data_IF_183829491615
#
_entry.id   IF_183829491615
#
_cell.length_a   1.000
_cell.length_b   1.000
_cell.length_c   1.000
_cell.angle_alpha   90.00
_cell.angle_beta   90.00
_cell.angle_gamma   90.00
#
_symmetry.space_group_name_H-M   'P 1'
#
loop_
_entity.id
_entity.type
_entity.pdbx_description
1 polymer ?
#
# COMPACT_ATOMS: atom_id res chain seq x y z
N UNK A 1 11.00 20.08 19.84
CA UNK A 1 10.53 18.60 18.54
C UNK A 1 9.85 17.43 19.55
N UNK A 2 8.89 17.27 19.28
CA UNK A 2 8.29 15.98 20.03
C UNK A 2 9.06 14.67 19.35
N UNK A 3 9.70 13.77 20.14
CA UNK A 3 9.94 12.31 18.80
C UNK A 3 8.09 11.65 18.54
N UNK A 4 8.45 11.07 17.31
CA UNK A 4 7.27 10.85 16.98
C UNK A 4 7.22 9.46 17.67
N UNK A 5 5.95 8.99 17.92
CA UNK A 5 5.52 7.89 18.86
C UNK A 5 5.80 6.38 18.32
N UNK A 6 5.71 6.18 16.88
CA UNK A 6 6.56 4.98 16.69
C UNK A 6 8.17 4.37 16.54
N UNK A 7 8.84 5.44 17.01
CA UNK A 7 10.43 5.50 17.53
C UNK A 7 10.60 5.57 19.09
N UNK A 8 9.04 5.66 19.85
CA UNK A 8 9.19 5.19 21.03
C UNK A 8 8.74 3.57 21.19
N UNK A 9 7.67 3.22 20.54
CA UNK A 9 7.27 1.68 20.64
C UNK A 9 8.28 1.36 20.03
N UNK A 10 8.84 1.19 18.58
CA UNK A 10 9.72 -0.03 18.49
C UNK A 10 11.01 0.10 19.31
N UNK A 11 11.72 1.50 20.14
CA UNK A 11 12.89 1.33 20.84
C UNK A 11 12.47 0.47 22.19
N UNK A 12 11.50 0.57 22.82
CA UNK A 12 10.33 -0.16 24.06
C UNK A 12 10.13 -1.38 23.57
N UNK A 13 9.62 -1.77 22.09
CA UNK A 13 9.68 -3.44 21.32
C UNK A 13 11.71 -3.87 21.64
N UNK A 14 12.04 -3.31 20.98
CA UNK A 14 13.68 -3.79 20.78
C UNK A 14 14.41 -4.13 22.17
N UNK A 15 14.22 -3.31 23.29
CA UNK A 15 14.49 -3.15 24.57
C UNK A 15 14.00 -4.15 25.16
N UNK A 16 12.55 -4.64 24.88
CA UNK A 16 11.94 -5.74 25.34
C UNK A 16 12.30 -7.02 24.69
N UNK A 17 13.30 -7.44 24.35
CA UNK A 17 13.75 -8.67 24.08
C UNK A 17 14.96 -8.50 24.36
N UNK A 18 15.65 -10.33 24.52
CA UNK A 18 16.19 -10.83 25.11
C UNK A 18 17.86 -10.57 23.78
N UNK A 19 18.91 -10.40 24.73
CA UNK A 19 19.59 -9.79 23.96
C UNK A 19 20.64 -10.98 22.49
N UNK A 20 20.01 -12.14 22.15
CA UNK A 20 20.24 -13.03 21.10
C UNK A 20 19.07 -13.08 20.32
N UNK A 21 18.30 -11.84 20.22
CA UNK A 21 16.90 -12.00 19.39
C UNK A 21 17.46 -11.88 18.16
N UNK A 22 17.93 -11.86 17.17
CA UNK A 22 18.24 -11.34 15.59
C UNK A 22 17.21 -10.33 15.11
N UNK A 23 15.75 -10.39 15.20
CA UNK A 23 14.92 -9.25 15.11
C UNK A 23 14.87 -8.26 15.87
N UNK A 24 16.11 -7.68 17.14
CA UNK A 24 15.90 -7.04 17.61
C UNK A 24 17.21 -6.54 17.52
N UNK A 25 18.26 -7.16 17.52
CA UNK A 25 19.38 -6.65 17.43
C UNK A 25 18.79 -5.95 16.08
N UNK A 26 18.75 -6.56 15.05
CA UNK A 26 17.89 -5.52 13.44
C UNK A 26 17.38 -4.64 13.45
N UNK A 27 16.55 -4.53 14.30
CA UNK A 27 15.74 -3.33 14.95
C UNK A 27 16.76 -2.28 15.66
N UNK A 28 17.50 -2.39 16.68
CA UNK A 28 18.31 -1.87 17.02
C UNK A 28 19.30 -1.03 16.23
N UNK A 29 20.00 -1.97 15.56
CA UNK A 29 20.50 -1.42 14.02
C UNK A 29 19.58 -0.23 13.40
N UNK A 30 18.65 -0.54 12.55
CA UNK A 30 17.59 0.05 12.56
C UNK A 30 17.75 1.65 13.12
N UNK A 31 16.90 1.48 14.27
CA UNK A 31 17.06 2.77 15.30
C UNK A 31 18.01 3.59 15.10
N UNK A 32 18.99 3.12 15.53
CA UNK A 32 20.57 3.93 15.46
C UNK A 32 21.23 4.29 14.52
N UNK A 33 20.76 4.03 12.95
CA UNK A 33 21.03 4.48 12.20
C UNK A 33 19.78 5.76 11.54
N UNK A 34 18.31 5.23 12.24
CA UNK A 34 17.30 6.39 12.01
C UNK A 34 17.73 7.63 13.17
N UNK A 35 18.00 7.36 14.73
CA UNK A 35 18.47 8.14 14.92
C UNK A 35 19.79 9.01 15.16
N UNK A 36 20.81 8.47 14.20
CA UNK A 36 21.90 9.01 14.00
C UNK A 36 21.88 10.21 12.80
N UNK A 37 23.18 10.87 12.57
CA UNK A 37 23.19 11.74 11.56
C UNK A 37 22.33 11.69 10.56
N UNK A 38 21.87 12.70 9.88
CA UNK A 38 20.73 12.53 8.63
C UNK A 38 22.12 11.23 7.60
N UNK A 39 21.81 10.92 6.68
CA UNK A 39 22.27 10.23 5.46
C UNK A 39 21.86 11.13 4.24
N UNK A 40 22.80 11.90 3.72
CA UNK A 40 22.21 12.46 2.16
C UNK A 40 23.12 11.64 1.37
N UNK A 41 22.49 12.22 0.27
CA UNK A 41 23.31 12.24 -0.73
C UNK A 41 23.11 13.10 -1.91
N UNK A 42 23.97 13.63 -2.64
CA UNK A 42 23.75 14.58 -3.77
C UNK A 42 23.96 14.15 -5.75
N UNK A 43 23.01 14.41 -6.36
CA UNK A 43 23.58 13.63 -7.47
C UNK A 43 22.74 14.62 -8.69
N UNK A 44 23.62 14.62 -9.82
CA UNK A 44 22.62 15.25 -10.88
C UNK A 44 22.41 13.81 -11.57
N UNK A 45 21.49 14.48 -12.89
CA UNK A 45 21.18 13.29 -13.57
C UNK A 45 22.11 12.20 -14.22
N UNK A 46 23.55 12.94 -14.51
CA UNK A 46 24.39 12.30 -14.92
C UNK A 46 25.68 11.36 -14.19
N UNK A 47 25.64 12.16 -12.94
CA UNK A 47 26.47 11.44 -12.02
C UNK A 47 26.45 11.43 -10.87
N UNK A 48 27.65 11.39 -9.76
CA UNK A 48 27.05 11.82 -8.54
C UNK A 48 27.75 13.23 -7.91
N UNK A 49 27.06 13.79 -7.20
CA UNK A 49 27.90 15.17 -6.55
C UNK A 49 28.32 15.10 -5.09
N UNK A 50 29.52 16.05 -4.77
CA UNK A 50 29.55 15.89 -3.41
C UNK A 50 28.40 16.74 -2.30
N UNK A 51 28.45 16.10 -1.20
CA UNK A 51 27.83 17.15 -0.36
C UNK A 51 28.90 18.07 0.36
N UNK A 52 28.16 19.25 0.75
CA UNK A 52 28.96 20.42 1.29
C UNK A 52 29.55 19.55 2.85
N UNK A 53 30.31 19.74 3.42
CA UNK A 53 31.02 19.80 4.64
C UNK A 53 30.71 20.26 5.71
N UNK A 54 30.13 21.36 5.32
CA UNK A 54 29.06 22.24 6.44
C UNK A 54 27.73 21.76 6.53
N UNK A 55 26.97 21.18 5.79
CA UNK A 55 26.21 20.44 6.05
C UNK A 55 26.13 19.41 7.66
N UNK A 56 27.25 19.04 7.79
CA UNK A 56 27.48 18.23 8.91
C UNK A 56 26.40 16.77 9.07
N UNK A 57 26.53 16.12 7.88
CA UNK A 57 25.70 14.75 7.58
C UNK A 57 26.81 13.54 6.87
N UNK A 58 26.09 12.52 6.98
CA UNK A 58 26.97 11.04 6.61
C UNK A 58 26.68 10.98 5.51
N UNK A 59 27.64 11.97 4.59
CA UNK A 59 27.32 11.83 2.75
C UNK A 59 26.97 9.98 2.68
N UNK A 60 26.20 10.05 1.75
CA UNK A 60 25.96 8.41 1.13
C UNK A 60 26.52 8.91 -0.51
N UNK A 61 27.07 7.84 -1.21
CA UNK A 61 27.39 8.20 -2.74
C UNK A 61 26.42 7.92 -3.66
N UNK A 62 25.69 8.38 -3.96
CA UNK A 62 24.76 7.91 -5.07
C UNK A 62 24.72 8.68 -6.78
N UNK A 63 24.00 7.82 -7.36
CA UNK A 63 23.85 8.30 -8.71
C UNK A 63 22.39 8.27 -8.98
N UNK A 64 21.74 9.03 -10.31
CA UNK A 64 20.78 8.76 -10.66
C UNK A 64 20.41 7.74 -11.43
N UNK A 65 18.79 6.94 -11.75
CA UNK A 65 17.96 7.25 -10.65
C UNK A 65 18.72 5.97 -9.17
N UNK A 66 18.44 7.17 -7.76
CA UNK A 66 18.96 6.45 -6.71
C UNK A 66 18.27 5.10 -6.10
N UNK A 67 18.93 4.37 -6.00
CA UNK A 67 18.38 3.13 -5.40
C UNK A 67 19.16 2.19 -4.28
N UNK A 68 20.15 3.20 -4.03
CA UNK A 68 20.91 2.87 -2.37
C UNK A 68 20.00 2.51 -1.66
N UNK A 69 20.03 2.00 -0.63
CA UNK A 69 19.41 2.08 0.55
C UNK A 69 20.26 3.03 1.62
N UNK A 70 19.25 3.48 2.57
CA UNK A 70 19.91 4.03 3.93
C UNK A 70 19.99 5.46 3.52
N UNK A 71 18.94 6.26 2.30
CA UNK A 71 19.57 7.85 2.44
C UNK A 71 18.02 8.16 3.03
N UNK A 72 18.17 9.12 3.50
CA UNK A 72 17.19 10.18 4.18
C UNK A 72 16.97 11.30 3.63
N UNK A 73 17.46 12.10 2.77
CA UNK A 73 17.40 13.08 1.79
C UNK A 73 18.79 12.55 0.24
N UNK A 74 17.81 12.75 -0.78
CA UNK A 74 18.13 12.97 -1.74
C UNK A 74 18.64 14.22 -2.79
N UNK A 75 19.43 14.98 -2.61
CA UNK A 75 19.42 16.58 -3.06
C UNK A 75 19.70 15.81 -4.98
N UNK A 76 18.63 16.52 -5.84
CA UNK A 76 18.43 16.26 -7.47
C UNK A 76 19.58 17.68 -7.61
N UNK A 77 20.55 17.70 -8.23
CA UNK A 77 20.73 19.00 -9.25
C UNK A 77 20.06 19.34 -10.34
N UNK A 78 19.71 19.94 -10.41
CA UNK A 78 18.77 20.13 -12.02
C UNK A 78 18.73 21.72 -12.21
N UNK A 79 18.59 22.14 -13.48
CA UNK A 79 18.53 23.57 -13.52
C UNK A 79 16.80 24.07 -14.00
N UNK A 80 16.34 23.06 -14.19
CA UNK A 80 14.90 23.19 -15.42
C UNK A 80 13.85 22.33 -14.82
N UNK A 81 12.54 22.48 -15.76
CA UNK A 81 11.20 21.57 -15.17
C UNK A 81 12.00 19.81 -15.69
N UNK A 82 11.43 18.92 -14.46
CA UNK A 82 11.70 17.28 -14.70
C UNK A 82 10.92 17.15 -15.21
N UNK A 83 11.86 15.79 -16.53
CA UNK A 83 10.91 15.19 -16.90
C UNK A 83 9.72 14.56 -16.21
N UNK A 84 8.28 13.53 -16.28
CA UNK A 84 8.16 13.02 -16.03
C UNK A 84 8.67 11.80 -15.79
N UNK A 85 9.57 11.29 -16.37
CA UNK A 85 9.85 9.60 -15.64
C UNK A 85 11.05 10.36 -14.46
N UNK A 86 11.30 11.48 -14.27
CA UNK A 86 12.24 11.76 -13.23
C UNK A 86 10.87 12.03 -12.13
N UNK A 87 10.15 13.14 -12.21
CA UNK A 87 8.75 13.01 -11.34
C UNK A 87 8.43 12.04 -10.87
N UNK A 88 7.99 11.12 -11.87
CA UNK A 88 7.13 9.61 -11.13
C UNK A 88 8.30 8.96 -10.40
N UNK A 89 9.70 8.73 -10.67
CA UNK A 89 10.49 7.79 -9.59
C UNK A 89 10.79 8.73 -8.20
N UNK A 90 10.82 9.86 -8.16
CA UNK A 90 10.93 10.74 -7.31
C UNK A 90 10.13 10.77 -6.37
N UNK A 91 8.12 10.69 -7.09
CA UNK A 91 7.24 10.24 -5.81
C UNK A 91 7.05 8.68 -5.52
N UNK A 92 7.92 7.68 -6.21
CA UNK A 92 7.90 6.59 -5.71
C UNK A 92 8.65 6.02 -4.67
N UNK A 93 9.54 7.17 -4.52
CA UNK A 93 11.00 6.65 -3.21
C UNK A 93 10.20 6.91 -2.09
N UNK A 94 10.86 6.02 -1.14
CA UNK A 94 10.69 6.15 0.17
C UNK A 94 11.36 7.53 0.97
N UNK A 95 12.77 7.46 0.49
CA UNK A 95 13.59 8.77 0.53
C UNK A 95 13.09 10.33 0.15
N UNK A 96 13.27 11.09 1.05
CA UNK A 96 12.88 12.59 0.41
C UNK A 96 13.73 12.89 -1.18
N UNK A 97 13.33 13.65 -2.50
CA UNK A 97 14.36 14.14 -3.10
C UNK A 97 13.88 15.52 -3.42
N UNK A 98 15.07 16.42 -2.71
CA UNK A 98 15.03 17.98 -3.04
C UNK A 98 15.60 17.99 -4.36
N UNK A 99 14.71 19.11 -5.45
CA UNK A 99 15.23 18.98 -6.96
C UNK A 99 15.59 20.57 -6.41
N UNK A 100 17.38 20.80 -6.76
CA UNK A 100 17.72 22.11 -6.82
C UNK A 100 18.24 22.66 -8.04
N UNK A 101 18.53 23.59 -8.07
CA UNK A 101 19.07 24.29 -8.95
C UNK A 101 20.94 24.50 -9.27
N UNK A 102 21.43 24.07 -8.07
CA UNK A 102 22.28 24.10 -7.43
C UNK A 102 22.63 24.06 -6.16
N UNK A 103 23.91 23.72 -5.41
CA UNK A 103 23.53 23.05 -4.14
C UNK A 103 24.60 24.20 -3.21
N UNK A 104 22.82 24.31 -2.21
CA UNK A 104 23.01 25.43 -1.30
C UNK A 104 24.18 25.47 -0.13
N UNK A 105 24.63 26.14 0.27
CA UNK A 105 25.79 26.33 1.75
C UNK A 105 25.27 25.21 2.62
N UNK A 106 23.34 25.82 3.02
CA UNK A 106 23.27 24.99 3.83
C UNK A 106 22.11 23.92 3.58
N UNK A 107 22.08 22.84 4.65
CA UNK A 107 21.31 21.82 3.74
C UNK A 107 19.72 22.27 3.64
N UNK A 108 18.96 22.08 2.35
CA UNK A 108 17.99 22.41 1.59
C UNK A 108 16.47 21.73 2.83
N UNK A 109 16.80 21.07 3.86
CA UNK A 109 16.05 20.46 3.95
C UNK A 109 15.23 20.88 5.52
N UNK A 110 14.06 20.98 5.87
CA UNK A 110 13.77 21.21 7.27
C UNK A 110 14.19 20.38 8.31
N UNK A 111 13.78 20.35 9.70
CA UNK A 111 14.08 19.47 10.43
C UNK A 111 12.64 18.68 10.55
N UNK A 112 11.47 18.93 10.09
CA UNK A 112 9.98 17.95 10.23
C UNK A 112 10.05 17.70 8.84
N UNK A 113 10.75 17.62 8.03
CA UNK A 113 10.87 16.83 6.95
C UNK A 113 11.22 15.36 6.93
N UNK A 114 12.85 15.65 7.68
CA UNK A 114 13.67 14.81 7.91
C UNK A 114 13.13 13.79 9.00
N UNK A 115 12.29 14.22 10.11
CA UNK A 115 11.30 13.36 10.95
C UNK A 115 10.23 12.63 10.07
N UNK A 116 9.47 13.42 9.36
CA UNK A 116 8.79 12.80 8.17
C UNK A 116 9.18 11.72 7.72
N UNK A 117 10.38 11.91 6.96
CA UNK A 117 11.03 10.40 6.16
C UNK A 117 11.40 9.85 6.88
N UNK A 118 12.13 10.09 7.70
CA UNK A 118 12.76 8.75 9.35
C UNK A 118 11.41 7.60 9.67
N UNK A 119 10.46 8.66 9.70
CA UNK A 119 9.04 8.05 10.26
C UNK A 119 8.95 6.74 9.61
N UNK A 120 8.31 7.53 7.76
CA UNK A 120 8.13 6.72 7.01
C UNK A 120 9.33 5.38 6.67
N UNK A 121 10.48 5.94 6.69
CA UNK A 121 11.63 4.51 6.42
C UNK A 121 11.49 3.59 7.73
N UNK A 122 11.31 3.96 9.07
CA UNK A 122 10.58 3.28 10.38
C UNK A 122 9.65 2.04 9.80
N UNK A 123 8.96 2.58 9.32
CA UNK A 123 7.25 2.24 8.79
C UNK A 123 7.61 0.62 7.96
N UNK A 124 8.99 0.97 6.63
CA UNK A 124 9.25 0.50 5.90
C UNK A 124 9.97 -0.73 6.29
N UNK A 125 11.12 0.01 7.23
CA UNK A 125 11.87 -1.46 7.70
C UNK A 125 11.16 -2.57 8.67
N UNK A 126 10.35 -1.91 9.52
CA UNK A 126 9.32 -2.78 10.36
C UNK A 126 8.71 -3.74 9.47
N UNK A 127 7.63 -3.17 8.69
CA UNK A 127 7.07 -4.25 7.41
C UNK A 127 8.65 -4.97 6.64
N UNK A 128 9.58 -4.43 6.20
CA UNK A 128 10.38 -5.51 6.11
C UNK A 128 11.35 -6.54 6.91
N UNK A 129 11.33 -6.18 8.02
CA UNK A 129 11.59 -7.26 9.25
C UNK A 129 10.67 -8.41 9.28
N UNK A 130 9.57 -7.78 9.72
CA UNK A 130 8.36 -8.77 9.86
C UNK A 130 8.19 -9.97 8.63
N UNK A 131 8.70 -8.97 7.47
CA UNK A 131 8.60 -10.31 6.22
C UNK A 131 10.03 -11.23 6.67
N UNK A 132 11.21 -10.78 6.92
CA UNK A 132 12.42 -11.53 7.33
C UNK A 132 12.04 -12.57 8.26
N UNK A 133 11.26 -12.15 9.51
CA UNK A 133 11.09 -12.86 11.02
C UNK A 133 10.31 -12.77 11.64
N UNK A 134 9.05 -14.13 10.22
CA UNK A 134 7.49 -14.59 10.74
C UNK A 134 7.07 -14.40 11.77
N UNK A 135 8.17 -15.62 13.08
CA UNK A 135 7.82 -15.24 13.97
C UNK A 135 7.62 -14.26 15.09
N UNK A 136 8.05 -13.25 14.49
CA UNK A 136 7.69 -11.99 15.49
C UNK A 136 6.98 -10.95 14.83
N UNK A 137 6.29 -11.28 13.26
CA UNK A 137 5.92 -10.47 12.10
C UNK A 137 4.61 -9.83 12.70
N UNK A 138 3.87 -10.35 13.74
CA UNK A 138 2.42 -9.65 14.29
C UNK A 138 3.13 -8.64 14.99
N UNK A 139 3.66 -8.70 15.97
CA UNK A 139 4.68 -7.53 17.30
C UNK A 139 4.98 -7.19 16.18
N UNK A 140 5.96 -6.83 15.07
CA UNK A 140 7.18 -5.68 14.48
C UNK A 140 5.54 -5.32 13.53
N UNK A 141 4.25 -5.89 13.36
CA UNK A 141 3.46 -4.95 12.22
C UNK A 141 2.53 -3.90 13.08
N UNK A 142 2.24 -4.62 14.30
CA UNK A 142 1.60 -3.54 15.10
C UNK A 142 1.89 -2.05 15.80
N UNK A 143 3.30 -2.47 15.94
CA UNK A 143 4.04 -1.40 16.18
C UNK A 143 4.38 -0.46 15.00
N UNK A 144 4.59 -1.04 13.89
CA UNK A 144 4.37 -0.11 12.45
C UNK A 144 3.01 0.58 12.01
N UNK A 145 1.95 -0.49 12.99
CA UNK A 145 0.44 0.47 12.79
C UNK A 145 0.05 0.22 11.65
N UNK A 146 -1.33 0.51 10.83
CA UNK A 146 -1.90 1.00 9.87
C UNK A 146 -1.25 1.48 8.76
N UNK A 147 0.13 2.63 9.41
CA UNK A 147 0.76 3.44 8.40
C UNK A 147 0.46 4.23 7.51
N UNK A 148 -0.58 5.36 7.34
CA UNK A 148 -1.40 6.11 6.25
C UNK A 148 -0.40 6.42 5.65
N UNK A 149 0.76 5.26 4.36
CA UNK A 149 0.90 7.03 3.31
C UNK A 149 -0.47 7.98 3.34
N UNK A 150 -0.43 9.50 3.22
CA UNK A 150 -0.88 9.74 2.92
C UNK A 150 -0.49 10.08 1.06
N UNK A 151 -1.74 9.38 0.66
CA UNK A 151 -1.47 9.54 -1.09
C UNK A 151 -1.84 11.04 -1.08
N UNK A 152 -1.00 12.14 -1.48
CA UNK A 152 -1.23 13.09 -1.72
C UNK A 152 -2.17 13.02 -2.87
N UNK A 153 -2.98 14.19 -3.39
CA UNK A 153 -4.01 14.75 -3.83
C UNK A 153 -3.78 14.60 -5.50
N UNK A 154 -4.42 13.93 -6.19
CA UNK A 154 -3.55 14.53 -7.78
C UNK A 154 -3.56 15.96 -8.32
N UNK A 155 -2.83 16.45 -8.77
CA UNK A 155 -2.53 17.40 -9.42
C UNK A 155 -2.67 17.44 -10.98
N UNK A 156 -3.36 18.18 -11.55
CA UNK A 156 -4.28 17.73 -12.61
C UNK A 156 -4.33 19.49 -13.72
N UNK A 157 -3.43 19.74 -14.46
CA UNK A 157 -3.47 20.62 -15.48
C UNK A 157 -4.39 20.35 -16.43
N UNK A 158 -5.65 21.27 -17.00
CA UNK A 158 -6.40 21.51 -18.07
C UNK A 158 -5.74 21.94 -18.44
N UNK A 159 -5.97 22.24 -20.24
CA UNK A 159 -5.84 22.77 -21.48
C UNK A 159 -6.75 22.44 -22.69
N UNK A 160 -6.66 23.67 -22.93
CA UNK A 160 -7.95 24.11 -24.09
C UNK A 160 -7.60 25.23 -24.99
N UNK A 161 -8.04 25.02 -26.50
CA UNK A 161 -7.91 25.87 -26.94
C UNK A 161 -9.22 26.82 -26.49
N UNK A 162 -10.37 26.33 -26.13
CA UNK A 162 -11.63 27.65 -25.45
C UNK A 162 -11.39 27.60 -24.34
N UNK A 163 -10.77 29.20 -23.93
CA UNK A 163 -10.74 29.42 -22.36
C UNK A 163 -12.28 29.69 -21.77
N UNK A 164 -13.25 29.29 -22.46
CA UNK A 164 -14.74 28.75 -21.65
C UNK A 164 -14.41 27.67 -21.09
N UNK A 165 -13.86 26.63 -21.22
CA UNK A 165 -13.87 25.45 -20.57
C UNK A 165 -13.75 25.32 -19.33
N UNK A 166 -14.52 24.54 -18.63
CA UNK A 166 -14.65 24.35 -17.32
C UNK A 166 -14.76 22.72 -17.15
N UNK A 167 -13.96 21.84 -16.27
CA UNK A 167 -14.05 20.99 -15.97
C UNK A 167 -14.27 20.64 -14.43
N UNK A 168 -14.72 19.66 -13.89
CA UNK A 168 -14.83 19.16 -12.32
C UNK A 168 -14.33 17.84 -12.53
N UNK A 169 -13.46 17.65 -11.31
CA UNK A 169 -11.98 16.81 -11.27
C UNK A 169 -12.62 15.91 -9.77
N UNK A 170 -13.75 15.52 -9.15
CA UNK A 170 -13.52 15.04 -8.15
C UNK A 170 -12.62 14.49 -7.27
N UNK A 171 -11.91 15.01 -5.98
CA UNK A 171 -10.60 13.87 -5.48
C UNK A 171 -9.29 14.71 -6.23
N UNK A 172 -9.39 15.45 -6.96
CA UNK A 172 -8.29 15.59 -7.83
C UNK A 172 -7.78 17.27 -7.74
N UNK A 173 -7.04 18.25 -7.79
CA UNK A 173 -6.94 19.40 -7.32
C UNK A 173 -6.50 19.82 -9.16
N UNK A 174 -7.10 21.18 -9.24
CA UNK A 174 -7.04 21.65 -11.09
C UNK A 174 -5.93 22.34 -10.51
N UNK A 175 -4.34 22.77 -10.96
CA UNK A 175 -3.99 23.29 -11.33
C UNK A 175 -3.25 24.15 -12.55
N UNK A 176 -2.70 25.61 -12.24
CA UNK A 176 -1.57 25.72 -13.78
C UNK A 176 -0.31 25.80 -13.38
N UNK A 177 0.47 24.60 -12.97
CA UNK A 177 1.27 24.71 -12.66
C UNK A 177 1.77 24.34 -13.88
N UNK A 178 3.30 23.37 -13.96
CA UNK A 178 4.25 22.71 -14.81
C UNK A 178 4.42 21.25 -13.97
N UNK A 179 4.06 21.51 -13.03
CA UNK A 179 4.57 20.18 -12.06
C UNK A 179 3.29 19.37 -11.97
N UNK A 180 2.92 18.86 -12.90
CA UNK A 180 1.25 18.07 -12.32
C UNK A 180 1.58 16.15 -12.83
N UNK A 181 0.52 15.90 -12.22
CA UNK A 181 0.62 14.14 -12.08
C UNK A 181 -0.07 13.59 -13.44
N UNK A 182 -0.90 14.86 -14.50
CA UNK A 182 -1.06 14.29 -15.35
C UNK A 182 -1.92 15.70 -16.60
N UNK A 183 -2.07 15.74 -17.15
CA UNK A 183 -3.15 16.91 -17.96
C UNK A 183 -3.80 16.44 -18.82
N UNK A 184 -5.32 17.04 -18.67
CA UNK A 184 -6.11 16.85 -19.50
C UNK A 184 -6.31 17.76 -20.66
N UNK A 185 -6.34 17.05 -21.89
CA UNK A 185 -6.44 18.01 -23.04
C UNK A 185 -7.88 17.87 -23.73
N UNK A 186 -8.47 19.30 -23.69
CA UNK A 186 -10.12 19.13 -23.87
C UNK A 186 -10.34 19.77 -25.16
N UNK A 187 -10.25 19.11 -26.35
CA UNK A 187 -10.45 19.29 -27.29
C UNK A 187 -11.90 20.43 -27.84
N UNK A 188 -11.88 21.07 -28.67
CA UNK A 188 -13.12 21.99 -29.10
C UNK A 188 -13.64 21.16 -30.02
N UNK A 189 -15.08 21.29 -30.06
CA UNK A 189 -16.47 20.42 -30.89
C UNK A 189 -15.57 19.82 -32.39
N UNK A 190 -14.54 20.53 -33.13
CA UNK A 190 -13.98 20.34 -34.11
C UNK A 190 -12.61 19.46 -34.11
N UNK A 191 -12.73 18.65 -33.17
CA UNK A 191 -11.11 18.01 -32.49
C UNK A 191 -10.06 18.97 -32.66
N UNK A 192 -9.17 18.45 -32.57
CA UNK A 192 -7.76 19.16 -32.29
C UNK A 192 -7.04 19.79 -33.96
N UNK A 193 -6.34 20.77 -33.98
CA UNK A 193 -6.12 21.85 -35.19
C UNK A 193 -4.90 21.49 -35.21
N UNK A 194 -4.20 21.97 -35.96
CA UNK A 194 -2.31 21.71 -36.79
C UNK A 194 -1.75 22.54 -35.36
N UNK A 195 -2.38 23.72 -35.31
CA UNK A 195 -2.24 24.93 -33.99
C UNK A 195 -1.56 24.76 -32.87
N UNK A 196 -2.65 23.29 -31.89
CA UNK A 196 -2.62 23.01 -31.05
C UNK A 196 -1.50 21.89 -30.46
N UNK A 197 -1.16 20.93 -31.73
CA UNK A 197 0.11 19.96 -32.00
C UNK A 197 1.22 20.61 -30.52
N UNK A 198 1.62 21.66 -31.14
CA UNK A 198 3.03 21.80 -30.22
C UNK A 198 2.66 22.31 -28.82
N UNK A 199 1.20 22.23 -28.13
CA UNK A 199 1.07 22.10 -26.83
C UNK A 199 1.00 20.71 -26.48
N UNK A 200 0.02 20.24 -27.14
CA UNK A 200 -0.36 18.70 -26.72
C UNK A 200 0.77 18.15 -26.69
N UNK A 201 2.07 18.03 -27.91
CA UNK A 201 3.64 17.26 -27.59
C UNK A 201 4.34 17.96 -26.53
N UNK A 202 4.55 19.34 -26.59
CA UNK A 202 5.05 19.39 -24.68
C UNK A 202 4.23 18.98 -23.60
N UNK A 203 2.87 19.31 -23.70
CA UNK A 203 2.50 18.50 -22.68
C UNK A 203 2.58 16.93 -22.25
N UNK A 204 2.68 16.32 -23.47
CA UNK A 204 2.95 14.97 -23.20
C UNK A 204 3.97 14.73 -22.55
N UNK A 205 5.54 14.76 -23.20
CA UNK A 205 6.77 15.34 -22.70
C UNK A 205 6.73 15.80 -20.88
N UNK A 206 5.81 16.93 -20.82
CA UNK A 206 6.31 17.23 -19.51
C UNK A 206 5.35 16.32 -18.45
N UNK A 207 4.29 15.62 -18.88
CA UNK A 207 3.48 15.25 -17.85
C UNK A 207 3.52 13.88 -18.06
N UNK A 208 4.22 13.79 -19.04
CA UNK A 208 4.05 12.21 -19.21
C UNK A 208 3.28 11.10 -19.47
N UNK A 209 1.65 11.53 -19.03
CA UNK A 209 -0.16 11.31 -18.94
C UNK A 209 -0.48 12.40 -19.47
N UNK A 210 -0.85 12.48 -21.10
CA UNK A 210 -1.82 13.25 -21.49
C UNK A 210 -3.14 12.61 -21.74
N UNK A 211 -4.05 13.12 -21.46
CA UNK A 211 -5.26 12.66 -21.91
C UNK A 211 -6.25 13.39 -22.67
N UNK A 212 -7.19 12.98 -23.38
CA UNK A 212 -7.38 13.96 -24.30
C UNK A 212 -8.77 13.52 -25.01
N UNK A 213 -9.67 14.30 -24.73
CA UNK A 213 -11.26 14.72 -25.24
C UNK A 213 -11.36 13.99 -26.67
N UNK A 214 -10.34 14.07 -27.36
CA UNK A 214 -10.56 13.96 -28.89
C UNK A 214 -9.58 13.15 -29.54
N UNK A 215 -9.12 12.08 -30.29
CA UNK A 215 -8.31 11.70 -31.12
C UNK A 215 -6.95 12.44 -31.16
N UNK A 216 -5.86 11.92 -30.78
CA UNK A 216 -4.54 12.78 -30.37
C UNK A 216 -3.97 12.38 -32.19
N UNK A 217 -3.35 13.33 -32.59
CA UNK A 217 -2.16 12.98 -33.70
C UNK A 217 -1.25 11.76 -33.58
N UNK A 218 -1.26 10.92 -34.37
CA UNK A 218 -0.49 10.00 -34.52
C UNK A 218 1.08 9.54 -33.71
N UNK A 219 1.94 11.14 -33.79
CA UNK A 219 3.17 11.56 -32.94
C UNK A 219 2.81 11.56 -31.72
N UNK A 220 1.59 11.85 -31.19
CA UNK A 220 1.77 12.55 -29.85
C UNK A 220 1.32 11.56 -28.55
N UNK A 221 2.01 11.12 -27.91
CA UNK A 221 1.66 9.94 -27.23
C UNK A 221 0.41 10.32 -25.98
N UNK A 222 -0.11 9.63 -25.67
CA UNK A 222 -1.50 10.25 -24.46
C UNK A 222 -2.59 8.81 -24.53
N UNK A 223 -3.83 9.30 -24.06
CA UNK A 223 -4.86 8.63 -23.70
C UNK A 223 -5.62 8.95 -24.51
N UNK A 224 -6.86 8.85 -25.02
CA UNK A 224 -8.04 9.19 -25.29
C UNK A 224 -9.21 8.80 -24.63
N UNK A 225 -10.07 9.76 -24.14
CA UNK A 225 -11.31 9.16 -23.47
C UNK A 225 -12.33 8.64 -24.10
N UNK A 226 -12.71 7.25 -23.75
CA UNK A 226 -13.52 6.85 -24.61
C UNK A 226 -15.09 7.52 -24.35
N UNK A 227 -16.04 7.06 -25.58
CA UNK A 227 -17.05 7.96 -25.24
C UNK A 227 -17.84 7.11 -24.28
N UNK A 228 -18.97 8.19 -23.63
CA UNK A 228 -19.81 7.57 -22.31
C UNK A 228 -18.71 7.40 -20.85
N UNK A 229 -17.59 7.44 -21.17
CA UNK A 229 -16.68 7.01 -20.01
C UNK A 229 -16.80 8.92 -19.10
N UNK A 230 -16.82 9.17 -17.83
CA UNK A 230 -17.04 10.03 -17.01
C UNK A 230 -15.67 10.41 -17.47
N UNK A 231 -15.09 11.95 -16.77
CA UNK A 231 -13.85 12.39 -17.53
C UNK A 231 -12.93 11.85 -16.23
N UNK A 232 -13.46 11.93 -14.82
CA UNK A 232 -13.04 11.65 -13.56
C UNK A 232 -12.76 10.27 -13.50
N UNK A 233 -12.92 9.37 -14.28
CA UNK A 233 -12.46 7.99 -14.19
C UNK A 233 -11.57 7.38 -15.05
N UNK A 234 -11.22 8.50 -16.65
CA UNK A 234 -10.37 7.91 -17.48
C UNK A 234 -9.01 8.75 -16.92
N UNK A 235 -9.27 10.30 -16.24
CA UNK A 235 -8.22 10.57 -15.51
C UNK A 235 -7.63 9.54 -14.09
N UNK A 236 -8.50 9.02 -13.28
CA UNK A 236 -8.30 8.56 -12.19
C UNK A 236 -7.11 6.56 -12.97
N UNK A 237 -7.96 6.61 -14.49
CA UNK A 237 -7.40 5.27 -14.55
C UNK A 237 -5.95 5.94 -15.33
N UNK A 238 -5.56 6.77 -15.97
CA UNK A 238 -4.40 7.25 -16.64
C UNK A 238 -3.59 7.64 -15.71
N UNK A 239 -3.86 7.74 -14.45
CA UNK A 239 -2.97 8.12 -13.42
C UNK A 239 -2.52 6.52 -12.78
N UNK A 240 -2.85 5.69 -12.93
CA UNK A 240 -2.35 4.25 -12.88
C UNK A 240 -1.40 3.58 -13.74
N UNK A 241 -1.50 4.39 -15.00
CA UNK A 241 -0.69 4.27 -15.99
C UNK A 241 1.00 4.47 -15.09
N UNK A 242 2.00 4.29 -15.95
CA UNK A 242 3.28 4.82 -15.74
C UNK A 242 3.07 5.92 -16.79
N UNK A 243 3.96 7.20 -16.11
CA UNK A 243 4.12 8.77 -16.54
C UNK A 243 5.59 8.27 -17.56
N UNK A 244 5.74 7.41 -17.95
CA UNK A 244 6.96 7.22 -18.69
C UNK A 244 7.08 5.64 -19.39
N UNK A 245 7.33 5.10 -20.81
CA UNK A 245 6.80 4.42 -20.78
C UNK A 245 8.55 3.24 -20.34
N UNK A 246 8.36 2.14 -20.18
CA UNK A 246 9.11 1.56 -19.34
C UNK A 246 10.13 1.44 -20.04
N UNK A 247 11.84 1.69 -19.63
CA UNK A 247 12.87 1.01 -20.26
C UNK A 247 12.77 -0.16 -20.79
N UNK A 248 13.76 0.03 -22.43
CA UNK A 248 13.25 -1.38 -23.22
C UNK A 248 13.37 -2.63 -22.23
N UNK A 249 12.88 -3.32 -22.97
CA UNK A 249 12.63 -4.71 -22.16
C UNK A 249 13.76 -5.65 -22.36
N UNK A 250 14.02 -5.70 -20.74
CA UNK A 250 15.06 -7.06 -20.39
C UNK A 250 15.07 -8.47 -20.24
N UNK A 251 14.14 -9.19 -21.38
CA UNK A 251 12.89 -10.39 -20.86
C UNK A 251 13.66 -10.86 -19.64
N UNK A 252 14.92 -11.57 -19.55
CA UNK A 252 15.10 -12.00 -18.07
C UNK A 252 15.39 -11.07 -16.94
N UNK A 253 15.32 -10.22 -16.94
CA UNK A 253 15.73 -9.22 -15.72
C UNK A 253 14.52 -8.75 -15.29
N UNK A 254 13.98 -8.43 -16.38
CA UNK A 254 12.06 -7.65 -16.08
C UNK A 254 11.12 -9.24 -15.71
N UNK A 255 11.59 -10.25 -15.93
CA UNK A 255 11.09 -11.62 -15.24
C UNK A 255 11.53 -11.90 -14.09
N UNK A 256 12.73 -11.55 -13.83
CA UNK A 256 13.11 -11.38 -12.22
C UNK A 256 13.05 -10.95 -11.56
N UNK A 257 12.42 -9.19 -12.03
CA UNK A 257 12.25 -8.16 -11.13
C UNK A 257 10.58 -8.67 -10.69
N UNK A 258 9.82 -9.47 -11.82
CA UNK A 258 8.60 -9.84 -11.50
C UNK A 258 8.11 -10.91 -10.52
N UNK A 259 9.04 -11.75 -11.02
CA UNK A 259 8.82 -12.93 -9.71
C UNK A 259 9.12 -12.46 -8.28
N UNK A 260 10.47 -11.89 -8.59
CA UNK A 260 10.63 -10.98 -7.01
C UNK A 260 9.58 -10.31 -6.51
N UNK A 261 9.18 -9.52 -6.88
CA UNK A 261 7.79 -8.67 -6.74
C UNK A 261 6.60 -9.58 -5.90
N UNK A 262 6.22 -10.59 -7.03
CA UNK A 262 5.00 -11.28 -6.51
C UNK A 262 5.26 -11.99 -5.13
N UNK A 263 6.68 -13.09 -5.04
CA UNK A 263 6.85 -13.48 -4.19
C UNK A 263 6.64 -13.01 -2.90
N UNK A 264 7.58 -11.67 -3.03
CA UNK A 264 7.40 -10.39 -1.92
C UNK A 264 5.70 -10.37 -1.66
N UNK A 265 5.40 -9.64 -2.55
CA UNK A 265 4.24 -9.88 -2.64
C UNK A 265 3.00 -11.00 -1.56
N UNK A 266 3.10 -11.99 -2.42
CA UNK A 266 2.58 -13.22 -1.77
C UNK A 266 3.19 -13.41 0.02
N UNK A 267 4.39 -12.94 -0.06
CA UNK A 267 4.89 -13.37 2.06
C UNK A 267 4.08 -12.56 2.60
N UNK A 268 3.46 -11.11 1.93
CA UNK A 268 3.02 -9.72 2.58
C UNK A 268 1.55 -10.03 2.92
N UNK A 269 0.83 -10.90 2.10
CA UNK A 269 -0.34 -11.27 1.65
C UNK A 269 -0.73 -12.47 2.54
N UNK A 270 -0.14 -13.51 2.59
CA UNK A 270 0.40 -14.88 3.56
C UNK A 270 0.20 -14.38 5.00
N UNK A 271 0.84 -13.09 5.24
CA UNK A 271 1.06 -12.59 6.95
C UNK A 271 0.09 -11.70 7.23
N UNK A 272 -0.34 -10.63 5.89
CA UNK A 272 -1.84 -10.79 6.83
C UNK A 272 -2.97 -11.31 7.16
N UNK A 273 -2.97 -12.22 5.98
CA UNK A 273 -4.27 -13.56 6.16
C UNK A 273 -4.48 -14.30 7.46
N UNK A 274 -2.94 -14.68 7.45
CA UNK A 274 -2.63 -15.02 9.02
C UNK A 274 -3.26 -14.34 10.26
N UNK A 275 -2.72 -13.53 10.12
CA UNK A 275 -3.38 -12.30 11.07
C UNK A 275 -4.54 -11.76 11.37
N UNK A 276 -5.16 -12.24 9.90
CA UNK A 276 -6.70 -11.68 10.30
C UNK A 276 -7.33 -13.00 10.25
N UNK A 277 -6.86 -14.79 10.07
CA UNK A 277 -7.63 -15.89 10.42
C UNK A 277 -7.36 -15.89 11.82
N UNK A 278 -6.38 -15.74 12.78
CA UNK A 278 -5.99 -15.68 14.06
C UNK A 278 -6.99 -14.90 15.06
N UNK A 279 -7.02 -13.41 14.06
CA UNK A 279 -8.00 -12.13 15.01
C UNK A 279 -9.12 -13.21 14.67
N UNK A 280 -9.84 -13.69 13.52
CA UNK A 280 -11.21 -14.20 13.46
C UNK A 280 -12.25 -12.98 12.62
N UNK A 281 -11.20 -12.02 12.24
CA UNK A 281 -11.58 -10.34 11.67
C UNK A 281 -12.13 -10.74 10.15
N UNK A 282 -14.05 -10.82 10.21
CA UNK A 282 -14.56 -11.49 9.48
C UNK A 282 -14.67 -10.38 8.25
N UNK A 283 -15.22 -8.94 8.66
CA UNK A 283 -15.37 -7.66 7.94
C UNK A 283 -13.84 -7.59 7.14
N UNK A 284 -12.94 -7.73 7.83
CA UNK A 284 -11.40 -7.39 7.08
C UNK A 284 -10.99 -7.93 6.09
N UNK A 285 -11.85 -9.73 5.84
CA UNK A 285 -11.46 -10.61 5.54
C UNK A 285 -12.54 -10.39 4.13
N UNK A 286 -13.77 -10.08 4.57
CA UNK A 286 -14.76 -9.47 3.75
C UNK A 286 -14.03 -8.69 2.57
N UNK A 287 -13.44 -7.54 3.14
CA UNK A 287 -13.38 -6.52 2.76
C UNK A 287 -11.85 -6.52 1.72
N UNK A 288 -10.99 -7.64 2.17
CA UNK A 288 -9.85 -7.73 1.66
C UNK A 288 -10.30 -8.87 0.61
N UNK A 289 -11.04 -9.65 0.25
CA UNK A 289 -11.72 -9.91 -0.81
C UNK A 289 -12.34 -9.12 -1.88
N UNK A 290 -13.22 -8.23 -1.73
CA UNK A 290 -13.90 -7.07 -2.20
C UNK A 290 -12.70 -6.30 -3.23
N UNK A 291 -11.57 -5.77 -2.37
CA UNK A 291 -10.39 -5.35 -3.14
C UNK A 291 -9.53 -6.58 -4.20
N UNK A 292 -9.53 -7.43 -3.86
CA UNK A 292 -9.18 -8.45 -5.08
C UNK A 292 -10.13 -8.94 -5.75
N UNK A 293 -10.99 -8.47 -6.11
CA UNK A 293 -12.07 -8.19 -6.82
C UNK A 293 -12.96 -9.91 -7.17
N UNK A 294 -12.76 -10.44 -5.47
CA UNK A 294 -13.67 -11.14 -5.65
C UNK A 294 -15.31 -11.20 -4.86
N UNK A 295 -15.98 -11.79 -4.87
CA UNK A 295 -17.52 -11.92 -4.61
C UNK A 295 -17.05 -12.44 -2.86
N UNK A 296 -17.23 -11.78 -1.30
CA UNK A 296 -16.93 -12.08 -0.50
C UNK A 296 -18.09 -14.13 -0.25
N UNK A 297 -17.38 -14.88 0.63
CA UNK A 297 -18.14 -16.18 0.53
C UNK A 297 -19.14 -15.73 1.62
N UNK A 298 -20.32 -16.60 1.08
CA UNK A 298 -21.48 -16.38 2.41
C UNK A 298 -20.60 -16.65 4.11
N UNK A 299 -21.36 -16.48 4.83
CA UNK A 299 -21.19 -16.35 5.85
C UNK A 299 -21.59 -17.42 6.63
N UNK A 300 -20.74 -17.79 7.65
CA UNK A 300 -21.07 -19.24 8.02
C UNK A 300 -22.64 -19.46 8.74
N UNK A 301 -23.47 -20.94 8.48
CA UNK A 301 -24.51 -21.29 8.85
C UNK A 301 -24.49 -21.68 10.34
N UNK A 302 -24.70 -20.84 11.12
CA UNK A 302 -24.95 -21.34 12.42
C UNK A 302 -25.90 -21.65 12.88
N UNK A 303 -27.00 -22.54 12.06
CA UNK A 303 -28.18 -23.24 12.37
C UNK A 303 -27.99 -24.16 12.83
N UNK A 304 -27.02 -25.00 11.94
CA UNK A 304 -26.51 -26.60 13.07
C UNK A 304 -26.15 -26.24 14.03
N UNK A 305 -25.30 -25.56 13.89
CA UNK A 305 -24.65 -25.37 15.95
C UNK A 305 -25.34 -24.76 16.59
N UNK A 306 -26.32 -24.32 16.76
CA UNK A 306 -27.40 -23.95 17.49
C UNK A 306 -28.53 -24.79 17.56
N UNK A 307 -28.65 -25.76 16.46
CA UNK A 307 -29.33 -26.86 16.98
C UNK A 307 -28.80 -28.28 17.84
N UNK A 308 -27.81 -28.43 18.02
CA UNK A 308 -26.66 -28.99 18.57
C UNK A 308 -26.53 -28.46 19.86
N UNK A 309 -26.91 -27.23 20.04
CA UNK A 309 -26.57 -26.79 21.10
C UNK A 309 -28.12 -27.06 22.29
N UNK A 310 -28.56 -26.90 21.46
CA UNK A 310 -30.23 -27.22 22.02
C UNK A 310 -30.28 -28.36 21.96
N UNK A 311 -29.78 -29.37 21.50
CA UNK A 311 -30.01 -30.72 21.95
C UNK A 311 -28.60 -31.24 23.52
N UNK A 312 -27.39 -30.50 22.94
CA UNK A 312 -26.68 -31.02 24.05
C UNK A 312 -27.34 -30.35 25.68
N UNK A 313 -28.36 -29.34 25.52
CA UNK A 313 -28.58 -28.46 26.76
C UNK A 313 -29.76 -29.58 27.26
N UNK A 314 -30.92 -29.65 26.34
CA UNK A 314 -31.96 -30.75 26.62
C UNK A 314 -31.28 -32.21 27.16
N UNK A 315 -30.29 -32.88 26.79
CA UNK A 315 -29.50 -34.24 27.60
C UNK A 315 -29.22 -33.82 29.05
N UNK A 316 -28.37 -33.06 28.51
CA UNK A 316 -27.78 -32.83 30.33
C UNK A 316 -28.81 -31.84 31.34
N UNK A 317 -29.96 -31.49 30.73
CA UNK A 317 -30.58 -30.39 31.77
C UNK A 317 -31.87 -31.86 32.29
N UNK A 318 -32.07 -32.64 31.12
CA UNK A 318 -33.01 -33.88 32.04
C UNK A 318 -31.80 -34.74 32.85
N UNK A 319 -30.62 -35.17 32.69
CA UNK A 319 -30.09 -36.35 32.79
C UNK A 319 -29.76 -35.73 34.17
N UNK A 320 -29.19 -33.99 34.23
CA UNK A 320 -28.71 -33.51 35.74
C UNK A 320 -29.80 -32.98 36.72
N UNK A 321 -31.24 -32.61 36.13
CA UNK A 321 -32.39 -32.64 36.70
C UNK A 321 -32.46 -33.99 37.33
N UNK A 322 -33.08 -34.91 36.56
CA UNK A 322 -33.46 -36.26 37.16
C UNK A 322 -32.58 -36.79 38.27
N UNK A 323 -30.76 -36.43 38.38
CA UNK A 323 -29.94 -36.83 39.24
C UNK A 323 -30.21 -35.68 40.70
N UNK A 324 -30.85 -34.74 40.57
CA UNK A 324 -31.01 -33.95 41.51
C UNK A 324 -32.45 -33.93 42.18
N UNK A 325 -33.59 -34.86 41.87
CA UNK A 325 -34.97 -35.02 41.58
C UNK A 325 -35.25 -35.91 43.26
N UNK A 326 -34.27 -36.21 44.04
CA UNK A 326 -33.69 -37.00 45.05
C UNK A 326 -33.91 -36.41 46.02
N UNK A 327 -33.60 -34.71 45.72
CA UNK A 327 -33.47 -33.51 47.28
C UNK A 327 -34.77 -32.97 46.94
N UNK A 328 -35.60 -32.74 46.03
CA UNK A 328 -36.62 -32.24 46.01
C UNK A 328 -37.55 -32.14 44.18
N UNK A 329 -38.28 -31.69 43.82
CA UNK A 329 -38.67 -31.65 42.70
C UNK A 329 -38.49 -30.57 41.84
N UNK A 330 -38.24 -29.16 42.61
CA UNK A 330 -38.07 -27.73 42.81
C UNK A 330 -36.06 -27.57 42.02
N UNK A 331 -35.80 -28.36 43.06
CA UNK A 331 -34.66 -28.60 43.50
C UNK A 331 -33.82 -29.30 41.67
N UNK A 332 -34.44 -30.32 41.11
CA UNK A 332 -34.72 -30.90 40.06
C UNK A 332 -34.59 -29.58 38.76
N UNK A 333 -35.94 -29.63 39.06
CA UNK A 333 -35.96 -28.56 37.92
C UNK A 333 -34.73 -27.03 37.92
N UNK A 334 -34.67 -26.74 39.05
CA UNK A 334 -33.44 -25.44 38.62
C UNK A 334 -31.86 -25.79 38.10
N UNK A 335 -31.55 -27.23 39.01
CA UNK A 335 -30.12 -28.14 38.59
C UNK A 335 -30.19 -28.48 37.29
N UNK A 336 -31.38 -28.98 36.52
CA UNK A 336 -31.40 -29.19 35.41
C UNK A 336 -31.37 -28.42 34.37
N UNK A 337 -31.95 -26.79 34.69
CA UNK A 337 -31.51 -25.63 33.81
C UNK A 337 -30.83 -24.62 33.92
N UNK A 338 -30.29 -24.99 35.32
CA UNK A 338 -28.86 -24.07 35.07
C UNK A 338 -28.00 -24.82 34.26
N UNK A 339 -27.79 -27.01 34.45
CA UNK A 339 -26.86 -27.08 33.46
C UNK A 339 -26.90 -27.42 32.18
N UNK A 340 -28.01 -27.18 32.04
CA UNK A 340 -28.40 -27.09 30.37
C UNK A 340 -28.19 -25.63 29.76
N UNK A 341 -28.45 -24.51 30.18
CA UNK A 341 -28.46 -23.48 29.88
C UNK A 341 -26.65 -23.03 30.10
N UNK A 342 -25.93 -24.22 30.86
CA UNK A 342 -24.78 -24.13 31.13
C UNK A 342 -23.79 -24.74 29.25
N UNK A 343 -24.34 -26.02 29.68
CA UNK A 343 -24.00 -26.93 28.62
C UNK A 343 -23.75 -26.40 27.43
N UNK A 344 -25.24 -26.14 27.07
CA UNK A 344 -25.88 -25.49 25.90
C UNK A 344 -25.05 -24.02 25.09
N UNK A 345 -25.06 -23.28 26.22
CA UNK A 345 -24.04 -21.73 25.65
C UNK A 345 -22.56 -22.10 25.59
N UNK A 346 -21.77 -23.03 26.32
CA UNK A 346 -20.30 -23.64 26.14
C UNK A 346 -20.34 -24.10 24.54
N UNK A 347 -21.37 -25.23 24.31
CA UNK A 347 -21.22 -25.56 22.57
C UNK A 347 -21.88 -24.62 22.03
N UNK A 348 -22.89 -24.02 21.83
CA UNK A 348 -23.00 -22.44 21.12
C UNK A 348 -21.69 -21.36 21.15
N UNK A 349 -20.46 -21.06 22.38
CA UNK A 349 -19.71 -20.41 21.67
C UNK A 349 -19.12 -21.17 21.48
N UNK A 350 -18.71 -22.48 21.78
CA UNK A 350 -17.84 -23.27 20.99
C UNK A 350 -17.82 -23.03 19.56
N UNK A 351 -18.92 -23.67 18.89
CA UNK A 351 -19.16 -24.15 17.64
C UNK A 351 -19.14 -22.80 16.55
N UNK A 352 -20.03 -21.65 17.37
CA UNK A 352 -19.37 -20.67 16.63
C UNK A 352 -17.82 -20.18 16.15
N UNK A 353 -17.66 -20.65 17.49
CA UNK A 353 -16.10 -19.88 17.45
C UNK A 353 -15.17 -21.25 16.37
N UNK A 354 -15.87 -22.18 16.44
CA UNK A 354 -15.27 -23.46 15.14
C UNK A 354 -15.76 -22.81 13.34
N UNK A 355 -17.15 -22.78 13.70
CA UNK A 355 -17.36 -22.37 12.12
C UNK A 355 -17.04 -20.84 11.92
N UNK A 356 -16.54 -20.04 12.55
CA UNK A 356 -15.93 -18.84 12.25
C UNK A 356 -14.45 -19.48 11.89
N UNK A 357 -14.15 -19.87 12.35
CA UNK A 357 -12.36 -20.47 12.13
C UNK A 357 -12.19 -20.82 10.91
N UNK A 358 -13.56 -22.18 10.47
CA UNK A 358 -13.35 -22.74 9.35
C UNK A 358 -13.86 -21.65 8.73
N UNK A 359 -14.72 -20.75 8.19
CA UNK A 359 -15.08 -20.11 7.54
C UNK A 359 -13.90 -18.90 6.92
N UNK A 360 -13.12 -18.53 7.63
CA UNK A 360 -12.24 -17.09 7.74
C UNK A 360 -10.86 -17.97 7.25
N UNK A 361 -10.24 -19.34 7.54
CA UNK A 361 -9.29 -20.28 6.68
C UNK A 361 -9.30 -20.46 5.02
N UNK A 362 -10.95 -20.83 5.17
CA UNK A 362 -11.63 -21.03 3.62
C UNK A 362 -11.98 -19.69 2.95
N UNK A 363 -12.07 -18.65 3.82
CA UNK A 363 -11.97 -17.15 2.43
C UNK A 363 -10.67 -16.75 2.48
N UNK A 364 -9.81 -17.28 3.85
CA UNK A 364 -8.30 -16.52 3.61
C UNK A 364 -7.55 -17.53 2.18
N UNK A 365 -7.79 -19.24 1.99
CA UNK A 365 -7.40 -19.74 1.06
C UNK A 365 -7.98 -19.59 -0.23
N UNK A 366 -9.21 -18.97 -0.48
CA UNK A 366 -9.88 -18.46 -1.92
C UNK A 366 -8.76 -17.02 -2.05
N UNK A 367 -8.98 -16.24 -1.30
CA UNK A 367 -7.96 -14.68 -1.31
C UNK A 367 -6.64 -15.32 -2.31
N UNK A 368 -6.07 -16.36 -1.34
CA UNK A 368 -4.35 -16.97 -1.85
C UNK A 368 -4.53 -17.27 -3.30
N UNK A 369 -6.03 -18.25 -3.98
CA UNK A 369 -5.81 -18.67 -4.99
C UNK A 369 -6.63 -17.63 -6.17
N UNK A 370 -6.79 -16.56 -5.62
CA UNK A 370 -7.10 -15.38 -6.49
C UNK A 370 -6.05 -15.11 -7.44
N UNK A 371 -6.41 -14.81 -9.01
CA UNK A 371 -5.27 -14.79 -10.01
C UNK A 371 -5.39 -13.27 -10.51
N UNK A 372 -6.40 -12.68 -9.39
CA UNK A 372 -6.74 -11.70 -10.83
C UNK A 372 -6.18 -9.98 -10.43
N UNK A 373 -5.01 -9.49 -9.83
CA UNK A 373 -4.32 -8.92 -9.76
C UNK A 373 -2.45 -8.62 -9.32
N UNK A 374 -2.17 -9.76 -10.18
CA UNK A 374 -0.46 -9.66 -10.24
C UNK A 374 -0.35 -8.56 -11.02
N UNK A 375 0.69 -7.15 -10.17
CA UNK A 375 0.71 -6.19 -11.00
C UNK A 375 1.64 -6.27 -12.23
N UNK A 376 2.10 -7.51 -11.69
CA UNK A 376 3.24 -8.18 -13.60
C UNK A 376 2.37 -8.69 -14.44
N UNK A 377 1.01 -8.42 -14.44
CA UNK A 377 0.25 -9.42 -15.65
C UNK A 377 0.21 -8.20 -16.48
N UNK A 378 0.34 -7.16 -16.48
CA UNK A 378 0.82 -6.05 -17.89
C UNK A 378 2.14 -6.10 -18.04
N UNK A 379 3.11 -6.86 -17.48
CA UNK A 379 4.57 -7.02 -17.23
C UNK A 379 4.80 -8.21 -18.17
N UNK A 380 3.92 -8.99 -17.98
CA UNK A 380 4.20 -10.40 -18.66
C UNK A 380 3.23 -10.47 -19.86
N UNK A 381 2.32 -9.76 -20.05
CA UNK A 381 1.59 -9.26 -21.56
C UNK A 381 2.36 -8.28 -22.37
N UNK A 382 2.81 -7.43 -22.12
CA UNK A 382 4.24 -6.82 -22.67
C UNK A 382 5.11 -7.83 -22.88
N UNK A 383 5.77 -8.42 -22.33
CA UNK A 383 7.06 -9.58 -22.05
C UNK A 383 6.54 -10.27 -23.34
N UNK A 384 5.10 -11.03 -23.44
CA UNK A 384 4.95 -11.88 -24.44
C UNK A 384 4.30 -11.38 -25.76
N UNK A 385 4.25 -10.16 -25.64
CA UNK A 385 4.14 -9.48 -27.24
C UNK A 385 5.34 -9.09 -27.57
N UNK A 386 5.91 -8.75 -27.07
CA UNK A 386 8.01 -8.33 -27.25
C UNK A 386 8.55 -9.85 -27.60
N UNK A 387 8.06 -10.65 -27.14
CA UNK A 387 8.78 -11.91 -27.46
C UNK A 387 7.85 -12.70 -29.14
N UNK A 388 6.85 -12.48 -29.33
CA UNK A 388 6.84 -12.60 -30.63
C UNK A 388 7.24 -12.09 -31.91
#
# INVERSE_FOLDING_TARGET
MRTPEIFIRAADWADARDFGCLAGIALRRVLLELTGPPRVGACTLDGPARVPESWQVREVAVTWPATTPGIDVLVLIHPGPLTAAVRSRIAAGPQAVLVVPALPESGPWSPELLLDVRTRLLHGELRALAARHPHVAEELLAVAGAGGMTVPTPRIAVISPDPQVRVELPGMEIVADAHVDAVLAVAPPAGWADVDHPTLRDAARRAGRLISTAPLPAEIPGTVVRPGRPLADAVRHALTLPASPPPVPRPGTWLRAADQLERRRRLLLDARLADLVARRALGDLTALARGHGLAPASPPDLREVAGQAVLIALAVGVATGRSAWSVGPLAGVLVGAAAALAAGGLRWRRGRREAHSVWARDEAARIRRAPTHAPAAWLRRTLAEELQ
#
